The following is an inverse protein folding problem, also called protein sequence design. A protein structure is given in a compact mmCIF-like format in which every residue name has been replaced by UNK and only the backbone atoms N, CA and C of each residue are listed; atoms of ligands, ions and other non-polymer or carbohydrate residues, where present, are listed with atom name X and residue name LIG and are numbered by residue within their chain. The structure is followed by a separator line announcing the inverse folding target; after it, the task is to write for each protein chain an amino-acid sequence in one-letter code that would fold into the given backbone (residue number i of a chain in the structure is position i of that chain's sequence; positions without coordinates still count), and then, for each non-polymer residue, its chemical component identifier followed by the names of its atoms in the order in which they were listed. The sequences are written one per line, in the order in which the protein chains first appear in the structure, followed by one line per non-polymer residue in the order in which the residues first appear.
data_IF_267245821898
#
_entry.id   IF_267245821898
#
_cell.length_a   1.000
_cell.length_b   1.000
_cell.length_c   1.000
_cell.angle_alpha   90.00
_cell.angle_beta   90.00
_cell.angle_gamma   90.00
#
_symmetry.space_group_name_H-M   'P 1'
#
loop_
_entity.id
_entity.type
_entity.pdbx_description
1 polymer ?
#
# COMPACT_ATOMS: atom_id res chain seq x y z
N UNK A 1 47.51 -40.66 -12.07
CA UNK A 1 47.74 -40.00 -10.96
C UNK A 1 47.31 -38.40 -11.70
N UNK A 2 45.90 -38.23 -12.06
CA UNK A 2 45.86 -36.62 -12.88
C UNK A 2 44.70 -35.75 -11.85
N UNK A 3 45.40 -34.83 -11.37
CA UNK A 3 44.57 -33.73 -10.76
C UNK A 3 43.29 -32.92 -11.46
N UNK A 4 42.20 -33.34 -11.56
CA UNK A 4 41.10 -32.26 -11.68
C UNK A 4 40.79 -31.04 -11.37
N UNK A 5 41.55 -29.85 -11.33
CA UNK A 5 41.64 -28.68 -10.95
C UNK A 5 39.67 -28.06 -11.33
N UNK A 6 39.22 -27.95 -10.37
CA UNK A 6 37.52 -27.49 -10.45
C UNK A 6 37.81 -25.65 -10.19
N UNK A 7 37.69 -24.91 -11.58
CA UNK A 7 37.15 -23.90 -11.75
C UNK A 7 36.03 -23.14 -11.22
N UNK A 8 35.71 -22.56 -10.09
CA UNK A 8 34.24 -21.63 -9.59
C UNK A 8 33.90 -20.89 -10.47
N UNK A 9 32.92 -21.14 -11.48
CA UNK A 9 32.11 -20.23 -12.26
C UNK A 9 30.70 -20.35 -11.95
N UNK A 10 30.10 -19.19 -11.14
CA UNK A 10 28.92 -19.40 -10.81
C UNK A 10 27.79 -19.39 -11.82
N UNK A 11 27.58 -19.96 -12.80
CA UNK A 11 26.37 -20.86 -13.47
C UNK A 11 26.26 -22.00 -13.79
N UNK A 12 24.61 -22.22 -13.51
CA UNK A 12 23.80 -23.53 -13.93
C UNK A 12 25.11 -24.99 -13.36
N UNK A 13 24.39 -25.75 -12.07
CA UNK A 13 24.57 -27.11 -12.58
C UNK A 13 23.50 -27.87 -13.31
N UNK A 14 24.21 -27.71 -14.63
CA UNK A 14 23.90 -28.54 -16.05
C UNK A 14 25.01 -29.48 -16.48
N UNK A 15 25.28 -30.88 -16.47
CA UNK A 15 26.10 -30.98 -17.18
C UNK A 15 26.89 -31.90 -16.37
N UNK A 16 26.53 -33.33 -15.39
CA UNK A 16 27.30 -34.50 -15.33
C UNK A 16 26.27 -35.73 -14.89
N UNK A 17 25.42 -35.93 -16.01
CA UNK A 17 24.71 -37.47 -16.38
C UNK A 17 24.26 -37.57 -17.83
N UNK A 18 25.43 -37.82 -18.46
CA UNK A 18 25.55 -38.05 -19.59
C UNK A 18 26.55 -39.52 -19.94
N UNK A 19 26.79 -40.11 -18.64
CA UNK A 19 27.60 -41.37 -19.31
C UNK A 19 27.71 -42.35 -18.59
N UNK A 20 26.47 -42.77 -18.11
CA UNK A 20 25.86 -44.20 -17.80
C UNK A 20 24.46 -44.52 -17.72
N UNK A 21 24.48 -44.72 -18.96
CA UNK A 21 23.12 -45.55 -19.91
C UNK A 21 23.54 -45.73 -20.95
N UNK A 22 24.35 -47.12 -20.95
CA UNK A 22 24.15 -48.13 -21.68
C UNK A 22 23.15 -49.64 -21.43
N UNK A 23 22.52 -49.51 -20.55
CA UNK A 23 21.70 -51.03 -20.48
C UNK A 23 20.03 -50.43 -20.15
N UNK A 24 20.05 -49.39 -20.36
CA UNK A 24 18.57 -48.86 -19.58
C UNK A 24 16.99 -48.67 -20.53
N UNK A 25 16.30 -49.31 -20.69
CA UNK A 25 15.05 -49.80 -21.88
C UNK A 25 14.48 -48.50 -22.15
N UNK A 26 13.97 -47.83 -22.80
CA UNK A 26 13.07 -46.53 -23.53
C UNK A 26 12.03 -46.25 -22.34
N UNK A 27 11.41 -47.36 -21.87
CA UNK A 27 10.38 -47.46 -21.05
C UNK A 27 10.78 -46.60 -19.47
N UNK A 28 11.94 -46.89 -19.05
CA UNK A 28 12.96 -46.50 -17.58
C UNK A 28 12.97 -45.14 -18.12
N UNK A 29 13.73 -44.46 -19.22
CA UNK A 29 14.12 -43.62 -19.54
C UNK A 29 13.37 -42.17 -19.12
N UNK A 30 12.03 -42.51 -19.75
CA UNK A 30 10.76 -41.62 -19.77
C UNK A 30 10.14 -41.62 -18.27
N UNK A 31 10.23 -42.33 -17.64
CA UNK A 31 9.43 -42.36 -15.84
C UNK A 31 10.30 -41.90 -15.05
N UNK A 32 11.45 -41.75 -15.68
CA UNK A 32 12.77 -41.05 -14.89
C UNK A 32 12.74 -39.21 -15.59
N UNK A 33 12.84 -39.18 -16.54
CA UNK A 33 12.28 -38.05 -17.03
C UNK A 33 11.28 -37.20 -16.71
N UNK A 34 10.17 -37.32 -16.33
CA UNK A 34 8.48 -37.23 -15.82
C UNK A 34 9.01 -36.55 -14.37
N UNK A 35 9.72 -37.55 -13.86
CA UNK A 35 10.11 -37.40 -12.37
C UNK A 35 10.74 -36.01 -11.92
N UNK A 36 12.10 -35.97 -13.23
CA UNK A 36 13.29 -34.54 -13.08
C UNK A 36 12.46 -33.31 -13.05
N UNK A 37 11.37 -33.53 -14.29
CA UNK A 37 10.58 -32.68 -14.82
C UNK A 37 9.25 -32.36 -13.69
N UNK A 38 8.95 -32.90 -12.99
CA UNK A 38 7.96 -32.95 -12.28
C UNK A 38 8.20 -31.99 -10.65
N UNK A 39 9.13 -32.10 -10.58
CA UNK A 39 9.94 -31.21 -9.33
C UNK A 39 9.79 -29.52 -10.11
N UNK A 40 8.73 -29.15 -9.79
CA UNK A 40 9.07 -27.62 -9.98
C UNK A 40 9.38 -27.51 -8.61
N UNK A 41 10.39 -26.43 -8.14
CA UNK A 41 10.74 -26.46 -7.26
C UNK A 41 9.37 -25.46 -6.29
N UNK A 42 8.97 -25.82 -4.82
CA UNK A 42 8.23 -24.76 -4.61
C UNK A 42 8.82 -23.42 -4.94
N UNK A 43 8.56 -22.81 -5.51
CA UNK A 43 9.35 -21.55 -5.57
C UNK A 43 8.67 -21.23 -3.99
N UNK A 44 9.86 -20.76 -3.30
CA UNK A 44 9.38 -20.15 -1.80
C UNK A 44 9.28 -18.67 -1.80
N UNK A 45 7.92 -18.85 -1.80
CA UNK A 45 7.19 -17.52 -1.79
C UNK A 45 7.61 -16.66 -0.52
N UNK A 46 9.18 -15.99 -0.69
CA UNK A 46 9.86 -15.19 0.53
C UNK A 46 8.31 -14.29 0.46
N UNK A 47 8.43 -14.09 1.81
CA UNK A 47 7.42 -13.69 2.44
C UNK A 47 6.20 -12.68 1.17
N UNK A 48 5.31 -12.99 1.27
CA UNK A 48 4.46 -12.29 0.25
C UNK A 48 4.37 -11.04 1.05
N UNK A 49 4.99 -9.80 0.54
CA UNK A 49 4.32 -8.27 1.25
C UNK A 49 3.68 -8.23 2.03
N UNK A 50 3.49 -7.80 2.95
CA UNK A 50 2.62 -7.44 4.05
C UNK A 50 1.42 -6.98 3.85
N UNK A 51 1.57 -6.14 2.12
CA UNK A 51 0.40 -5.42 1.82
C UNK A 51 -0.23 -6.16 0.84
N UNK A 52 0.68 -7.39 0.02
CA UNK A 52 0.20 -7.75 -1.09
C UNK A 52 -1.44 -8.41 -0.95
N UNK A 53 -1.34 -8.85 0.47
CA UNK A 53 -3.21 -9.74 0.72
C UNK A 53 -3.86 -8.65 0.15
N UNK A 54 -4.00 -7.42 1.30
CA UNK A 54 -4.85 -6.11 1.29
C UNK A 54 -4.84 -5.74 -0.37
N UNK A 55 -3.91 -5.52 -1.09
CA UNK A 55 -4.01 -5.50 -2.31
C UNK A 55 -5.08 -6.57 -2.93
N UNK A 56 -4.86 -7.29 -3.05
CA UNK A 56 -5.66 -8.12 -3.86
C UNK A 56 -6.84 -8.11 -3.29
N UNK A 57 -7.58 -8.06 -2.07
CA UNK A 57 -8.34 -7.76 -1.44
C UNK A 57 -9.30 -6.90 -2.03
N UNK A 58 -8.65 -5.37 -1.99
CA UNK A 58 -8.93 -4.37 -2.38
C UNK A 58 -9.31 -4.33 -4.06
N UNK A 59 -8.73 -4.79 -4.89
CA UNK A 59 -8.99 -5.27 -5.91
C UNK A 59 -10.01 -6.01 -6.14
N UNK A 60 -10.62 -7.53 -5.92
CA UNK A 60 -11.64 -7.99 -6.29
C UNK A 60 -12.69 -7.25 -5.59
N UNK A 61 -12.24 -6.71 -4.50
CA UNK A 61 -13.82 -5.31 -4.27
C UNK A 61 -14.17 -4.56 -5.05
N UNK A 62 -13.21 -4.24 -5.52
CA UNK A 62 -13.40 -2.61 -7.07
C UNK A 62 -14.09 -3.18 -8.22
N UNK A 63 -13.42 -4.51 -8.60
CA UNK A 63 -13.32 -4.82 -9.71
C UNK A 63 -14.65 -4.37 -10.80
N UNK A 64 -15.37 -4.77 -9.84
CA UNK A 64 -17.11 -5.12 -10.85
C UNK A 64 -17.82 -3.72 -10.68
N UNK A 65 -17.08 -2.57 -9.81
CA UNK A 65 -17.99 -1.00 -9.66
C UNK A 65 -18.00 -0.27 -10.85
N UNK A 66 -19.38 -0.07 -10.94
CA UNK A 66 -19.59 0.77 -12.14
C UNK A 66 -20.57 1.80 -12.11
N UNK A 67 -21.13 1.65 -11.26
CA UNK A 67 -22.03 2.58 -10.77
C UNK A 67 -22.03 3.12 -9.15
N UNK A 68 -22.23 4.77 -8.86
CA UNK A 68 -22.05 5.43 -7.60
C UNK A 68 -22.77 4.56 -6.77
N UNK A 69 -23.64 3.82 -6.87
CA UNK A 69 -24.48 3.08 -6.08
C UNK A 69 -23.61 1.65 -5.29
N UNK A 70 -23.06 1.01 -6.46
CA UNK A 70 -22.31 0.05 -6.49
C UNK A 70 -21.38 0.30 -5.25
N UNK A 71 -20.26 1.41 -5.45
CA UNK A 71 -19.32 1.82 -4.53
C UNK A 71 -19.89 1.84 -3.38
N UNK A 72 -21.06 2.82 -3.17
CA UNK A 72 -21.37 3.28 -1.83
C UNK A 72 -22.43 1.93 -0.85
N UNK A 73 -22.49 1.31 -1.83
CA UNK A 73 -23.11 -0.68 -1.23
C UNK A 73 -21.86 -0.77 -0.35
N UNK A 74 -20.31 -1.12 -0.66
CA UNK A 74 -18.98 -1.31 -0.22
C UNK A 74 -18.29 -0.84 0.86
N UNK A 75 -19.23 0.87 0.86
CA UNK A 75 -18.70 1.23 2.15
C UNK A 75 -18.93 1.38 3.56
N UNK A 76 -18.16 1.08 4.58
CA UNK A 76 -18.55 1.39 5.73
C UNK A 76 -17.88 2.37 6.98
N UNK A 77 -18.70 2.58 7.50
CA UNK A 77 -18.63 3.59 8.89
C UNK A 77 -17.71 3.39 9.78
N UNK A 78 -16.25 3.94 9.78
CA UNK A 78 -15.62 3.55 10.73
C UNK A 78 -15.00 4.90 11.73
N UNK A 79 -14.83 4.70 13.17
CA UNK A 79 -14.69 5.47 13.92
C UNK A 79 -13.58 5.48 14.15
N UNK A 80 -12.43 6.44 14.26
CA UNK A 80 -11.01 6.35 14.77
C UNK A 80 -10.49 7.63 15.79
N UNK A 81 -9.60 7.39 16.73
CA UNK A 81 -9.20 8.41 17.34
C UNK A 81 -8.40 9.69 16.82
N UNK A 82 -8.65 10.49 17.26
CA UNK A 82 -7.85 12.05 16.87
C UNK A 82 -7.52 12.71 17.83
N UNK A 83 -6.35 13.87 17.47
CA UNK A 83 -6.44 15.06 18.05
C UNK A 83 -6.74 16.02 17.63
N UNK A 84 -7.28 16.75 18.40
CA UNK A 84 -8.09 18.43 18.41
C UNK A 84 -7.28 19.13 19.15
N UNK A 85 -6.90 20.50 17.91
CA UNK A 85 -5.97 21.78 19.14
C UNK A 85 -7.37 22.17 19.22
N UNK A 86 -7.66 22.54 20.84
CA UNK A 86 -8.77 23.60 21.46
C UNK A 86 -8.10 24.62 22.36
N UNK A 87 -7.95 25.68 22.12
CA UNK A 87 -7.36 26.77 22.65
C UNK A 87 -5.88 26.77 23.37
N UNK A 88 -5.09 26.02 21.88
CA UNK A 88 -3.29 25.79 21.93
C UNK A 88 -3.49 24.68 22.67
N UNK A 89 -4.18 23.61 23.16
CA UNK A 89 -4.07 22.35 23.83
C UNK A 89 -4.42 21.17 22.91
N UNK A 90 -3.63 19.91 22.92
CA UNK A 90 -4.36 19.01 21.85
C UNK A 90 -4.83 18.35 23.11
N UNK A 91 -6.46 17.49 22.37
CA UNK A 91 -7.16 17.38 23.38
C UNK A 91 -7.75 15.99 22.66
N UNK A 92 -7.64 14.77 23.23
CA UNK A 92 -8.11 13.65 22.29
C UNK A 92 -9.52 13.53 21.95
N UNK A 93 -10.18 13.09 20.48
CA UNK A 93 -11.11 13.07 20.06
C UNK A 93 -11.19 12.13 19.46
N UNK A 94 -12.69 12.00 18.50
CA UNK A 94 -13.10 10.94 17.88
C UNK A 94 -13.57 11.70 16.38
N UNK A 95 -13.32 10.66 15.46
CA UNK A 95 -13.49 11.35 13.98
C UNK A 95 -14.38 10.16 13.46
N UNK A 96 -15.34 10.24 12.57
CA UNK A 96 -16.52 9.35 11.82
C UNK A 96 -16.22 9.78 10.33
N UNK A 97 -16.02 8.68 9.29
CA UNK A 97 -15.92 8.94 7.96
C UNK A 97 -16.36 7.44 7.30
N UNK A 98 -16.74 7.39 5.84
CA UNK A 98 -16.91 5.92 5.14
C UNK A 98 -15.20 6.22 4.43
N UNK A 99 -14.99 4.68 4.52
CA UNK A 99 -13.72 3.99 3.74
C UNK A 99 -14.51 2.43 3.02
N UNK A 100 -13.80 2.33 2.22
CA UNK A 100 -13.87 0.91 1.14
C UNK A 100 -13.89 0.04 2.58
N UNK A 101 -15.20 -1.05 2.82
CA UNK A 101 -15.07 -2.17 4.23
C UNK A 101 -13.90 -3.10 4.34
N UNK A 102 -13.17 -3.40 3.18
CA UNK A 102 -12.19 -4.41 3.71
C UNK A 102 -10.63 -3.40 3.89
N UNK A 103 -10.53 -1.75 3.74
CA UNK A 103 -9.95 -1.22 4.48
C UNK A 103 -9.93 -0.57 6.04
N UNK A 104 -11.26 -1.33 6.43
CA UNK A 104 -11.49 -0.30 7.81
C UNK A 104 -10.76 -0.88 9.03
N UNK A 105 -10.37 -2.25 9.13
CA UNK A 105 -9.20 -2.39 9.91
C UNK A 105 -8.23 -1.56 9.87
N UNK A 106 -7.45 -1.54 8.68
CA UNK A 106 -6.40 -1.39 8.47
C UNK A 106 -6.44 0.35 8.58
N UNK A 107 -7.47 1.24 8.43
CA UNK A 107 -7.45 2.70 8.64
C UNK A 107 -7.41 2.92 10.29
N UNK A 108 -8.41 1.65 11.07
CA UNK A 108 -8.27 2.06 12.40
C UNK A 108 -7.16 1.77 12.91
N UNK A 109 -5.88 1.10 12.50
CA UNK A 109 -5.07 0.78 13.38
C UNK A 109 -3.95 1.76 12.76
N UNK A 110 -3.97 2.59 11.60
CA UNK A 110 -3.17 4.06 11.22
C UNK A 110 -3.24 5.07 12.48
N UNK A 111 -5.31 4.80 12.13
CA UNK A 111 -5.18 6.28 12.72
C UNK A 111 -5.30 5.90 14.88
N UNK A 112 -5.47 4.99 15.11
CA UNK A 112 -4.77 4.22 16.18
C UNK A 112 -3.26 4.96 16.73
N UNK A 113 -2.71 4.27 15.80
CA UNK A 113 -0.71 4.31 15.64
C UNK A 113 -0.61 6.24 15.53
N UNK A 114 -1.15 6.95 14.70
CA UNK A 114 -1.38 8.57 14.55
C UNK A 114 -1.66 8.96 16.10
N UNK A 115 -2.15 8.36 16.72
CA UNK A 115 -2.94 8.62 17.89
C UNK A 115 -2.07 8.60 19.02
N UNK A 116 -1.45 7.74 18.75
CA UNK A 116 -0.24 6.98 19.83
C UNK A 116 1.11 7.58 19.57
N UNK A 117 1.47 8.37 18.50
CA UNK A 117 2.58 8.87 18.13
C UNK A 117 2.99 10.29 18.94
N UNK A 118 4.15 10.48 18.90
CA UNK A 118 4.97 11.31 20.01
C UNK A 118 4.42 12.72 19.31
N UNK A 119 4.15 12.97 18.40
CA UNK A 119 3.53 14.19 17.33
C UNK A 119 2.07 14.16 18.00
N UNK A 120 1.06 13.62 18.36
CA UNK A 120 -0.04 14.14 18.50
C UNK A 120 -0.82 15.10 17.46
N UNK A 121 -0.28 14.23 16.43
CA UNK A 121 -1.20 15.52 15.39
C UNK A 121 -2.29 15.50 15.35
N UNK A 122 -2.73 17.15 15.38
CA UNK A 122 -4.15 17.52 15.19
C UNK A 122 -4.40 17.36 13.75
N UNK A 123 -5.83 16.48 13.95
CA UNK A 123 -6.75 16.53 12.88
C UNK A 123 -7.44 17.56 13.15
N UNK A 124 -8.35 18.26 11.96
CA UNK A 124 -9.10 19.68 11.78
C UNK A 124 -10.06 18.88 11.27
N UNK A 125 -9.99 18.93 9.65
CA UNK A 125 -10.83 18.51 9.02
C UNK A 125 -10.37 16.63 8.37
N UNK A 126 -11.21 15.82 7.92
CA UNK A 126 -10.84 14.71 7.76
C UNK A 126 -11.86 13.87 6.07
N UNK A 127 -11.30 13.52 5.13
CA UNK A 127 -12.34 13.00 4.58
C UNK A 127 -12.07 11.90 3.66
N UNK A 128 -12.42 10.63 3.90
CA UNK A 128 -12.61 9.19 3.36
C UNK A 128 -13.36 9.60 2.05
N UNK A 129 -14.70 8.68 1.70
CA UNK A 129 -15.24 8.62 0.85
C UNK A 129 -15.97 9.63 0.34
N UNK A 130 -15.39 10.79 -0.71
CA UNK A 130 -16.25 11.39 -1.80
C UNK A 130 -16.45 11.21 -3.04
N UNK A 131 -17.64 11.53 -3.52
CA UNK A 131 -17.88 11.18 -5.15
C UNK A 131 -17.81 12.57 -6.16
N UNK A 132 -16.84 11.99 -6.64
CA UNK A 132 -15.49 12.97 -7.46
C UNK A 132 -16.46 12.70 -8.62
N UNK A 133 -17.71 12.44 -9.05
CA UNK A 133 -17.95 12.76 -10.39
C UNK A 133 -17.63 11.20 -11.47
N UNK A 134 -16.72 10.57 -10.70
CA UNK A 134 -16.09 9.60 -12.06
C UNK A 134 -15.42 8.52 -10.76
N UNK A 135 -14.92 7.00 -11.24
CA UNK A 135 -14.25 6.94 -10.38
C UNK A 135 -12.46 6.64 -10.80
N UNK A 136 -12.07 7.73 -11.71
CA UNK A 136 -10.45 7.92 -11.65
C UNK A 136 -10.04 8.48 -10.04
N UNK A 137 -10.93 8.89 -9.42
CA UNK A 137 -10.24 9.29 -8.29
C UNK A 137 -11.04 8.44 -6.85
N UNK A 138 -9.89 7.81 -6.25
CA UNK A 138 -9.78 7.08 -4.87
C UNK A 138 -10.65 6.91 -4.33
N UNK A 139 -11.20 8.25 -3.44
CA UNK A 139 -12.17 9.20 -2.83
C UNK A 139 -13.95 8.37 -3.28
N UNK A 140 -13.86 8.24 -5.06
CA UNK A 140 -15.07 7.91 -5.16
C UNK A 140 -15.72 6.16 -5.14
N UNK A 141 -14.44 5.65 -4.37
CA UNK A 141 -14.50 4.00 -4.30
C UNK A 141 -14.54 4.23 -2.98
N UNK A 142 -13.93 5.14 -1.87
CA UNK A 142 -13.33 4.91 -0.37
C UNK A 142 -12.02 4.29 -0.22
N UNK A 143 -11.25 4.24 -1.39
CA UNK A 143 -10.46 3.84 -1.37
C UNK A 143 -8.70 4.88 -1.00
N UNK A 144 -9.24 6.21 -0.40
CA UNK A 144 -8.45 7.60 -0.31
C UNK A 144 -8.90 8.38 1.13
N UNK A 145 -7.66 8.66 2.15
CA UNK A 145 -8.11 9.68 3.08
C UNK A 145 -7.65 11.29 2.61
N UNK A 146 -7.97 12.62 2.85
CA UNK A 146 -7.26 13.70 2.74
C UNK A 146 -7.24 13.91 4.34
N UNK A 147 -6.30 14.62 4.74
CA UNK A 147 -5.84 15.21 6.20
C UNK A 147 -5.54 16.28 5.87
N UNK A 148 -6.37 17.36 6.73
CA UNK A 148 -6.49 18.49 6.70
C UNK A 148 -5.85 19.44 5.57
N UNK A 149 -7.26 19.24 4.54
CA UNK A 149 -6.72 20.55 3.04
C UNK A 149 -6.45 21.40 2.98
N UNK A 150 -6.67 22.31 3.97
CA UNK A 150 -6.62 23.46 3.78
C UNK A 150 -5.14 23.73 4.52
N UNK A 151 -4.38 23.13 5.27
CA UNK A 151 -3.04 23.26 5.48
C UNK A 151 -2.19 21.99 4.83
N UNK A 152 -2.77 20.84 4.12
CA UNK A 152 -1.38 20.43 2.97
C UNK A 152 -2.19 20.39 2.09
N UNK A 153 -2.32 21.66 0.90
CA UNK A 153 -2.73 21.66 -0.47
C UNK A 153 -2.65 21.08 -1.68
N UNK A 154 -3.66 20.51 -2.29
CA UNK A 154 -2.70 20.30 -3.89
C UNK A 154 -2.10 21.11 -4.27
N UNK A 155 -1.00 21.15 -4.83
CA UNK A 155 0.05 22.31 -5.84
C UNK A 155 -0.14 21.77 -7.36
N UNK A 156 -0.11 22.89 -8.39
CA UNK A 156 0.10 22.72 -9.42
C UNK A 156 1.53 22.17 -10.03
N UNK A 157 2.11 22.18 -11.10
CA UNK A 157 3.74 21.85 -11.15
C UNK A 157 4.57 23.04 -11.10
N UNK A 158 3.96 24.63 -10.70
CA UNK A 158 4.54 25.57 -10.37
C UNK A 158 4.43 25.55 -8.46
N UNK A 159 4.33 24.79 -7.95
CA UNK A 159 4.00 25.23 -6.88
C UNK A 159 2.61 25.77 -6.22
N UNK A 160 2.26 26.11 -7.01
CA UNK A 160 0.86 27.06 -6.55
C UNK A 160 0.02 26.48 -5.60
N UNK A 161 -1.07 26.56 -4.87
CA UNK A 161 -2.24 25.41 -4.58
C UNK A 161 -3.46 25.99 -5.48
N UNK A 162 -4.19 24.91 -5.88
CA UNK A 162 -5.18 24.43 -6.27
C UNK A 162 -6.39 24.47 -5.59
N UNK A 163 -5.79 23.24 -4.43
CA UNK A 163 -6.58 23.38 -3.31
C UNK A 163 -6.31 23.44 -2.10
N UNK A 164 -6.58 23.91 -0.96
CA UNK A 164 -6.10 24.58 0.17
C UNK A 164 -5.14 25.62 0.41
N UNK A 165 -4.79 25.73 1.39
CA UNK A 165 -3.69 27.11 1.39
C UNK A 165 -2.46 26.95 1.31
N UNK A 166 -1.32 26.62 1.99
CA UNK A 166 -0.14 26.48 2.30
C UNK A 166 0.11 25.61 3.36
N UNK A 167 1.30 24.49 2.54
CA UNK A 167 2.23 23.80 3.21
C UNK A 167 3.19 23.78 4.46
N UNK A 168 3.11 24.30 5.52
CA UNK A 168 3.98 24.91 6.22
C UNK A 168 4.47 23.66 7.04
N UNK A 169 5.11 22.24 7.05
CA UNK A 169 5.18 21.65 8.04
C UNK A 169 6.58 22.27 8.93
N UNK A 170 6.34 22.03 10.36
CA UNK A 170 7.00 22.52 11.45
C UNK A 170 6.43 23.37 11.93
N UNK A 171 6.22 24.27 11.11
CA UNK A 171 5.34 25.94 11.95
C UNK A 171 4.16 25.60 11.77
N UNK A 172 3.74 25.62 11.12
CA UNK A 172 1.58 24.95 11.36
C UNK A 172 1.37 23.62 12.28
N UNK A 173 0.85 23.33 13.03
CA UNK A 173 0.86 21.79 13.48
C UNK A 173 -0.08 21.31 12.52
N UNK A 174 -1.18 21.67 12.00
CA UNK A 174 -1.62 20.85 10.75
C UNK A 174 -1.61 20.40 9.84
N UNK A 175 0.34 20.85 9.80
CA UNK A 175 0.50 20.33 8.02
C UNK A 175 1.29 19.52 8.08
N UNK A 176 1.22 18.49 7.53
CA UNK A 176 1.63 17.01 7.60
C UNK A 176 3.41 17.13 7.47
N UNK A 177 4.25 16.55 7.94
CA UNK A 177 5.46 16.10 7.67
C UNK A 177 5.73 15.31 7.02
N UNK A 178 7.05 15.36 6.47
CA UNK A 178 7.19 13.92 5.51
C UNK A 178 8.20 12.90 6.03
N UNK A 179 8.29 13.28 7.30
CA UNK A 179 9.19 11.87 8.46
C UNK A 179 8.35 12.39 9.24
N UNK A 180 6.67 13.09 9.65
CA UNK A 180 6.46 12.58 10.82
C UNK A 180 5.39 11.12 11.43
N UNK A 181 4.93 10.92 12.01
CA UNK A 181 3.71 9.94 12.26
C UNK A 181 2.84 9.54 11.40
N UNK A 182 2.19 10.65 10.68
CA UNK A 182 1.08 10.48 9.96
C UNK A 182 1.96 9.97 8.63
N UNK A 183 2.80 10.42 8.23
CA UNK A 183 3.58 10.03 6.60
C UNK A 183 3.88 8.25 7.10
N UNK A 184 4.37 7.97 8.19
CA UNK A 184 4.91 6.79 8.61
C UNK A 184 4.14 5.93 9.25
N UNK A 185 2.81 5.96 9.79
CA UNK A 185 1.41 5.30 9.73
C UNK A 185 0.35 4.87 8.64
N UNK A 186 0.74 5.61 7.58
CA UNK A 186 0.36 5.48 6.05
C UNK A 186 1.20 4.41 4.98
N UNK A 187 2.23 4.90 5.03
CA UNK A 187 3.53 4.51 4.12
C UNK A 187 3.48 3.28 4.68
N UNK A 188 3.75 2.80 6.23
CA UNK A 188 4.76 1.32 6.18
C UNK A 188 3.65 0.04 5.98
N UNK A 189 2.09 0.75 6.08
CA UNK A 189 0.98 0.06 5.14
C UNK A 189 0.75 -0.04 3.82
N UNK A 190 1.37 -0.14 2.71
CA UNK A 190 1.76 0.28 1.59
C UNK A 190 0.49 1.65 1.33
N UNK A 191 0.24 2.72 1.62
CA UNK A 191 -0.90 3.69 1.55
C UNK A 191 0.36 4.53 0.80
N UNK A 192 0.00 5.31 0.08
CA UNK A 192 0.93 6.39 -1.21
C UNK A 192 0.45 7.50 -0.70
N UNK A 193 1.50 8.51 -0.35
CA UNK A 193 1.10 9.76 0.07
C UNK A 193 1.45 10.74 -1.13
N UNK A 194 0.40 11.45 -1.07
CA UNK A 194 -0.17 12.38 -2.66
C UNK A 194 1.64 13.02 -2.62
N UNK A 195 1.86 13.83 -1.73
CA UNK A 195 3.13 14.47 -1.77
C UNK A 195 4.58 14.01 -3.01
N UNK A 196 3.91 12.44 -3.32
CA UNK A 196 5.24 11.58 -4.41
C UNK A 196 4.72 11.87 -5.91
N UNK A 197 3.44 12.64 -5.81
CA UNK A 197 2.77 12.43 -7.16
C UNK A 197 3.34 13.84 -8.13
N UNK A 198 3.12 13.84 -9.29
CA UNK A 198 3.54 14.95 -10.25
C UNK A 198 3.23 15.91 -10.28
N UNK A 199 1.44 15.79 -9.82
CA UNK A 199 1.06 16.84 -8.88
C UNK A 199 0.74 16.79 -7.57
N UNK A 200 1.76 17.03 -7.19
CA UNK A 200 1.58 16.86 -5.40
C UNK A 200 0.68 17.30 -4.69
N UNK A 201 -0.30 16.40 -3.99
CA UNK A 201 -1.09 16.46 -2.85
C UNK A 201 -0.78 15.76 -1.63
N UNK A 202 -0.50 16.97 -0.66
CA UNK A 202 -0.02 16.57 1.05
C UNK A 202 -1.42 16.59 1.48
N UNK A 203 -2.65 16.35 1.17
CA UNK A 203 -3.63 16.57 2.16
C UNK A 203 -3.75 14.59 1.82
N UNK A 204 -3.75 14.40 0.63
CA UNK A 204 -3.57 13.21 0.50
C UNK A 204 -2.84 11.91 0.45
N UNK A 205 -3.88 10.78 1.02
CA UNK A 205 -3.00 9.20 0.83
C UNK A 205 -4.61 8.29 0.45
N UNK A 206 -3.80 7.37 -0.51
CA UNK A 206 -4.60 6.63 -1.11
C UNK A 206 -3.71 5.26 -0.89
N UNK A 207 -4.88 4.03 -1.16
CA UNK A 207 -4.53 3.08 -1.52
C UNK A 207 -4.48 2.09 -2.59
N UNK A 208 -4.25 2.02 -3.25
CA UNK A 208 -4.53 1.56 -5.32
C UNK A 208 -2.82 1.01 -5.53
N UNK A 209 -3.01 -0.19 -6.21
CA UNK A 209 -1.64 -0.54 -6.80
C UNK A 209 -1.31 0.48 -7.74
N UNK A 210 0.01 1.05 -7.65
CA UNK A 210 0.58 1.81 -8.67
C UNK A 210 1.44 0.85 -10.46
#
# INVERSE_FOLDING_TARGET
MNKINFKKNGRGLVIVIALILSTATLSTASSIYENLYSFKPKQKIENPDPDFELKQKVKDRIKDVSTRAEAESRLVWVEVPVWRLKDGKKVSDTERFQILDVLANDVKEIFHEIHKGKEKFPIKNLIGYSWRGSFKSLHSTGQAIDLNPEENPQVNSNGKAIVGKSWQPGSNPYSIKPDGDVVRAFTKRGWIWGANFRTRDYMHFGFAEM
#
